data_IF_602474049090
#
_entry.id   IF_602474049090
#
_cell.length_a   1.000
_cell.length_b   1.000
_cell.length_c   1.000
_cell.angle_alpha   90.00
_cell.angle_beta   90.00
_cell.angle_gamma   90.00
#
_symmetry.space_group_name_H-M   'P 1'
#
loop_
_entity.id
_entity.type
_entity.pdbx_description
1 polymer ?
#
# COMPACT_ATOMS: atom_id res chain seq x y z
N UNK A 1 -12.97 3.59 -30.93
CA UNK A 1 -11.87 4.68 -30.53
C UNK A 1 -10.74 4.13 -29.77
N UNK A 2 -9.36 4.17 -30.00
CA UNK A 2 -8.12 3.81 -29.13
C UNK A 2 -8.38 4.14 -28.25
N UNK A 3 -8.42 3.59 -27.34
CA UNK A 3 -8.33 3.81 -25.44
C UNK A 3 -7.31 4.20 -24.78
N UNK A 4 -6.88 5.54 -24.46
CA UNK A 4 -5.98 5.93 -23.70
C UNK A 4 -5.20 5.38 -22.43
N UNK A 5 -4.27 4.86 -22.15
CA UNK A 5 -3.51 4.54 -21.12
C UNK A 5 -2.88 5.27 -20.19
N UNK A 6 -3.03 4.93 -19.07
CA UNK A 6 -1.45 5.54 -17.79
C UNK A 6 -1.10 4.76 -17.85
N UNK A 7 0.49 5.22 -18.07
CA UNK A 7 1.06 3.80 -17.86
C UNK A 7 2.11 4.29 -16.76
N UNK A 8 1.73 3.38 -15.52
CA UNK A 8 3.04 3.25 -14.24
C UNK A 8 4.20 2.32 -14.00
N UNK A 9 5.24 2.64 -13.71
CA UNK A 9 6.61 1.81 -12.59
C UNK A 9 6.51 2.06 -11.26
N UNK A 10 5.75 0.71 -10.43
CA UNK A 10 6.12 0.76 -9.26
C UNK A 10 7.02 0.12 -8.84
N UNK A 11 7.84 0.59 -8.01
CA UNK A 11 8.97 -0.33 -7.44
C UNK A 11 9.75 -1.58 -8.68
N UNK A 12 9.43 -0.81 -9.87
CA UNK A 12 10.25 -1.51 -10.79
C UNK A 12 9.08 -2.72 -11.39
N UNK A 13 7.90 -2.79 -11.16
CA UNK A 13 6.62 -3.58 -12.08
C UNK A 13 6.15 -2.43 -12.98
N UNK A 14 5.55 -2.73 -14.05
CA UNK A 14 4.90 -2.40 -14.88
C UNK A 14 3.46 -2.07 -14.90
N UNK A 15 2.90 -1.20 -14.94
CA UNK A 15 1.11 -1.07 -14.75
C UNK A 15 0.88 -0.62 -15.68
N UNK A 16 -0.44 -0.84 -16.10
CA UNK A 16 -1.17 0.08 -16.97
C UNK A 16 -2.69 -0.04 -17.30
N UNK A 17 -3.12 1.26 -16.83
CA UNK A 17 -4.58 1.70 -16.47
C UNK A 17 -4.98 2.33 -17.71
N UNK A 18 -6.26 2.13 -17.96
CA UNK A 18 -7.32 3.08 -19.04
C UNK A 18 -7.74 4.09 -18.05
N UNK A 19 -7.43 5.40 -18.84
CA UNK A 19 -7.08 6.82 -18.45
C UNK A 19 -8.99 6.80 -18.01
N UNK A 20 -9.63 6.19 -18.56
CA UNK A 20 -11.17 6.50 -18.49
C UNK A 20 -11.89 5.72 -17.05
N UNK A 21 -11.18 4.38 -16.83
CA UNK A 21 -11.48 3.64 -15.38
C UNK A 21 -11.17 4.32 -14.26
N UNK A 22 -9.81 4.72 -14.57
CA UNK A 22 -8.90 5.61 -13.48
C UNK A 22 -9.97 6.93 -12.99
N UNK A 23 -9.93 7.43 -14.11
CA UNK A 23 -11.12 8.78 -13.75
C UNK A 23 -12.42 8.55 -12.91
N UNK A 24 -12.90 7.63 -13.66
CA UNK A 24 -14.54 7.37 -13.38
C UNK A 24 -14.54 6.17 -12.05
N UNK A 25 -13.53 5.46 -11.48
CA UNK A 25 -13.38 4.72 -10.24
C UNK A 25 -12.77 5.87 -8.94
N UNK A 26 -12.54 6.46 -9.18
CA UNK A 26 -12.04 7.60 -7.92
C UNK A 26 -11.56 8.77 -8.80
N UNK A 27 -12.55 9.92 -8.72
CA UNK A 27 -12.05 11.18 -9.16
C UNK A 27 -11.18 11.91 -7.92
N UNK A 28 -10.77 11.38 -6.89
CA UNK A 28 -10.12 12.25 -5.65
C UNK A 28 -9.02 11.40 -5.81
N UNK A 29 -8.56 10.18 -6.45
CA UNK A 29 -7.23 9.58 -6.12
C UNK A 29 -6.28 10.30 -7.00
N UNK A 30 -4.62 10.13 -6.64
CA UNK A 30 -3.36 10.71 -7.40
C UNK A 30 -3.83 10.09 -8.54
N UNK A 31 -3.98 8.59 -8.97
CA UNK A 31 -4.01 8.05 -10.60
C UNK A 31 -5.45 9.58 -11.60
N UNK A 32 -5.95 9.53 -10.69
CA UNK A 32 -6.45 10.13 -11.82
C UNK A 32 -6.48 11.31 -11.93
N UNK A 33 -5.96 12.37 -10.65
CA UNK A 33 -4.96 13.61 -10.95
C UNK A 33 -4.01 13.63 -12.11
N UNK A 34 -3.28 11.87 -12.04
CA UNK A 34 -2.25 12.29 -13.22
C UNK A 34 -2.94 12.27 -14.45
N UNK A 35 -3.82 11.46 -14.66
CA UNK A 35 -4.90 11.25 -15.59
C UNK A 35 -5.21 12.44 -16.28
N UNK A 36 -5.53 14.09 -15.19
CA UNK A 36 -6.10 15.45 -16.36
C UNK A 36 -4.95 15.79 -16.15
N UNK A 37 -3.75 15.45 -15.68
CA UNK A 37 -2.64 16.81 -15.90
C UNK A 37 -1.57 16.22 -17.22
N UNK A 38 -0.70 17.56 -17.44
CA UNK A 38 0.12 17.24 -18.84
C UNK A 38 1.05 16.64 -18.41
N UNK A 39 2.12 16.27 -19.46
CA UNK A 39 3.37 15.21 -19.09
C UNK A 39 4.12 16.20 -18.27
N UNK A 40 4.16 16.97 -18.16
CA UNK A 40 5.32 18.08 -17.88
C UNK A 40 4.78 18.28 -15.93
N UNK A 41 3.57 18.35 -15.50
CA UNK A 41 2.71 18.46 -14.23
C UNK A 41 3.53 16.96 -13.62
N UNK A 42 3.10 15.63 -14.44
CA UNK A 42 3.13 14.41 -13.58
C UNK A 42 4.67 14.68 -13.27
N UNK A 43 5.46 15.17 -14.35
CA UNK A 43 6.92 15.06 -14.08
C UNK A 43 7.51 15.41 -12.19
N UNK A 44 6.95 16.27 -11.88
CA UNK A 44 6.65 16.96 -10.70
C UNK A 44 6.03 16.19 -9.49
N UNK A 45 5.49 14.90 -9.74
CA UNK A 45 5.03 14.26 -8.66
C UNK A 45 5.57 12.73 -9.04
N UNK A 46 5.83 11.98 -10.27
CA UNK A 46 6.44 10.89 -10.25
C UNK A 46 8.00 11.22 -9.73
N UNK A 47 8.42 9.92 -9.22
CA UNK A 47 9.88 9.94 -9.01
C UNK A 47 11.14 10.45 -10.14
N UNK A 48 10.29 9.39 -10.92
CA UNK A 48 11.48 9.78 -12.25
C UNK A 48 10.16 9.40 -13.75
N UNK A 49 10.64 9.57 -15.04
CA UNK A 49 10.04 9.12 -15.98
C UNK A 49 10.94 8.26 -16.83
N UNK A 50 10.41 7.23 -16.98
CA UNK A 50 10.81 6.19 -17.67
C UNK A 50 10.75 6.40 -19.50
N UNK A 51 11.52 7.05 -20.13
CA UNK A 51 11.15 7.71 -21.70
C UNK A 51 10.87 6.35 -22.39
N UNK A 52 11.69 4.98 -22.49
CA UNK A 52 11.76 4.07 -22.97
C UNK A 52 10.21 3.33 -23.05
N UNK A 53 9.64 3.14 -21.94
CA UNK A 53 8.23 2.26 -21.35
C UNK A 53 7.41 3.39 -21.64
N UNK A 54 7.63 4.61 -21.62
CA UNK A 54 6.76 5.63 -20.91
C UNK A 54 5.89 5.82 -19.93
N UNK A 55 6.85 5.75 -18.83
CA UNK A 55 5.78 5.33 -17.24
C UNK A 55 6.43 6.27 -16.38
N UNK A 56 5.75 5.97 -15.64
CA UNK A 56 5.84 7.27 -14.47
C UNK A 56 6.23 6.29 -13.46
N UNK A 57 7.20 6.84 -12.39
CA UNK A 57 7.74 5.93 -12.00
C UNK A 57 7.81 6.71 -10.40
N UNK A 58 7.43 5.24 -9.56
CA UNK A 58 6.80 5.53 -8.31
C UNK A 58 8.05 4.50 -7.08
N UNK A 59 8.69 5.44 -6.14
CA UNK A 59 9.29 4.50 -5.62
C UNK A 59 8.56 3.62 -3.96
N UNK A 60 7.35 3.09 -4.66
CA UNK A 60 6.24 2.63 -3.64
C UNK A 60 6.52 0.65 -4.09
N UNK A 61 5.69 0.24 -3.19
CA UNK A 61 5.69 -1.28 -2.75
C UNK A 61 4.82 -1.62 -4.12
N UNK A 62 5.43 -2.81 -5.16
CA UNK A 62 4.06 -2.83 -6.44
C UNK A 62 3.76 -4.62 -5.60
N UNK A 63 4.14 -4.68 -4.83
CA UNK A 63 3.35 -5.88 -4.18
C UNK A 63 2.14 -5.22 -3.17
N UNK A 64 2.37 -3.91 -2.67
CA UNK A 64 1.20 -3.56 -1.93
C UNK A 64 -0.10 -2.66 -2.84
N UNK A 65 0.87 -2.26 -4.11
CA UNK A 65 0.26 -1.64 -4.52
C UNK A 65 -0.79 -2.43 -5.82
N UNK A 66 -0.33 -3.32 -6.18
CA UNK A 66 -1.39 -4.56 -6.17
C UNK A 66 -2.80 -4.84 -5.58
N UNK A 67 -3.33 -4.22 -4.74
CA UNK A 67 -4.36 -4.18 -3.94
C UNK A 67 -5.19 -2.88 -4.85
N UNK A 68 -4.28 -2.10 -4.53
CA UNK A 68 -4.75 -0.67 -5.00
C UNK A 68 -4.79 -0.73 -6.84
N UNK A 69 -4.26 -1.45 -7.44
CA UNK A 69 -4.86 -1.64 -8.90
C UNK A 69 -5.18 -2.61 -9.19
N UNK A 70 -6.06 -3.85 -8.38
CA UNK A 70 -7.71 -4.57 -8.49
C UNK A 70 -8.41 -3.49 -8.10
N UNK A 71 -8.05 -2.72 -7.34
CA UNK A 71 -9.47 -1.58 -6.95
C UNK A 71 -10.05 -0.75 -8.46
N UNK A 72 -8.79 -0.36 -9.09
CA UNK A 72 -9.44 0.15 -10.14
C UNK A 72 -10.21 -0.98 -11.43
N UNK A 73 -9.89 -2.24 -11.21
CA UNK A 73 -11.05 -2.86 -11.95
C UNK A 73 -12.42 -3.73 -11.50
N UNK A 74 -11.75 -3.88 -10.33
CA UNK A 74 -12.95 -4.87 -9.93
C UNK A 74 -14.26 -3.51 -9.37
N UNK A 75 -13.87 -2.50 -8.25
CA UNK A 75 -14.86 -1.71 -8.07
C UNK A 75 -14.82 -1.24 -6.35
N UNK A 76 -14.18 -2.12 -5.80
CA UNK A 76 -14.04 -2.04 -4.47
C UNK A 76 -12.41 -2.63 -3.50
N UNK A 77 -12.04 -1.33 -2.30
CA UNK A 77 -11.02 -2.21 -1.86
C UNK A 77 -11.08 -3.71 -1.18
N UNK A 78 -10.11 -4.39 -1.42
CA UNK A 78 -9.91 -5.77 -0.31
C UNK A 78 -8.54 -5.34 0.50
N UNK A 79 -8.89 -5.95 1.08
CA UNK A 79 -7.12 -5.60 2.20
C UNK A 79 -6.36 -6.98 1.99
N UNK A 80 -5.55 -6.58 1.42
CA UNK A 80 -4.24 -8.30 1.12
C UNK A 80 -4.22 -8.82 2.26
N UNK A 81 -4.16 -10.19 2.30
CA UNK A 81 -3.98 -11.10 3.50
C UNK A 81 -2.54 -11.21 4.05
N UNK A 82 -1.64 -10.71 3.37
CA UNK A 82 -0.32 -10.99 3.45
C UNK A 82 0.17 -9.60 3.22
N UNK A 83 -0.75 -8.31 3.24
CA UNK A 83 0.26 -7.10 3.96
C UNK A 83 -0.48 -6.88 5.51
N UNK A 84 0.51 -5.96 6.08
CA UNK A 84 -0.16 -5.49 7.51
C UNK A 84 -1.03 -4.16 7.02
N UNK A 85 -2.45 -4.53 7.98
CA UNK A 85 -3.07 -2.94 7.14
C UNK A 85 -2.98 -1.65 7.66
N UNK A 86 -2.13 -1.84 8.06
CA UNK A 86 -1.69 -0.01 8.26
C UNK A 86 -0.28 0.14 7.35
N UNK A 87 0.22 -0.51 6.66
CA UNK A 87 0.91 -0.47 5.20
C UNK A 87 -0.21 -0.09 4.40
N UNK A 88 -0.57 -1.41 4.52
CA UNK A 88 -2.26 -0.98 3.01
C UNK A 88 -2.74 0.45 3.13
N UNK A 89 -2.85 0.76 4.36
CA UNK A 89 -3.99 1.92 5.38
C UNK A 89 -2.59 3.33 3.95
N UNK A 90 -1.94 3.28 4.69
CA UNK A 90 -0.93 4.56 4.04
C UNK A 90 -0.40 4.16 2.71
N UNK A 91 -0.54 3.48 2.57
CA UNK A 91 -0.31 3.18 0.77
C UNK A 91 -1.91 4.26 -0.12
N UNK A 92 -2.85 3.60 0.88
CA UNK A 92 -4.02 4.57 0.01
C UNK A 92 -4.24 5.85 0.68
N UNK A 93 -3.84 6.33 1.78
CA UNK A 93 -3.02 7.81 1.89
C UNK A 93 -2.39 8.21 0.55
N UNK A 94 -1.29 7.71 0.33
CA UNK A 94 -0.37 8.31 -0.73
C UNK A 94 -0.97 7.94 -2.10
N UNK A 95 -1.82 7.31 -2.32
CA UNK A 95 -2.48 7.21 -3.48
C UNK A 95 -3.61 7.93 -3.42
N UNK A 96 -4.50 8.80 -2.89
CA UNK A 96 -5.28 9.49 -2.35
C UNK A 96 -6.73 8.42 -2.24
N UNK A 97 -6.34 7.68 -1.86
CA UNK A 97 -7.93 6.74 -2.56
C UNK A 97 -8.68 6.41 -0.91
N UNK A 98 -10.05 6.89 -0.98
CA UNK A 98 -10.87 7.25 0.45
C UNK A 98 -10.90 5.35 1.20
N UNK A 99 -11.00 5.53 2.23
CA UNK A 99 -11.47 3.95 3.28
C UNK A 99 -12.74 3.86 2.39
N UNK A 100 -13.63 4.70 2.31
CA UNK A 100 -14.71 4.82 2.23
C UNK A 100 -14.80 3.61 0.77
N UNK A 101 -14.50 3.44 0.13
CA UNK A 101 -14.23 2.27 -1.04
C UNK A 101 -14.07 0.90 -0.92
N UNK A 102 -13.51 0.57 0.77
CA UNK A 102 -13.57 -0.84 1.53
C UNK A 102 -14.95 -1.33 1.55
N UNK A 103 -14.44 -2.45 0.44
CA UNK A 103 -15.65 -4.08 0.22
C UNK A 103 -15.95 -4.25 2.33
N UNK A 104 -17.18 -4.17 1.93
CA UNK A 104 -17.98 -4.98 3.63
C UNK A 104 -17.19 -5.78 4.30
N UNK A 105 -16.56 -6.85 3.32
CA UNK A 105 -15.87 -7.79 4.40
C UNK A 105 -14.29 -7.58 4.66
N UNK A 106 -13.53 -6.42 4.14
CA UNK A 106 -12.71 -5.50 5.43
C UNK A 106 -12.77 -4.63 5.90
N UNK A 107 -14.58 -4.34 5.92
CA UNK A 107 -14.43 -2.43 7.08
C UNK A 107 -14.22 -3.46 8.24
N UNK A 108 -15.58 -4.54 8.44
CA UNK A 108 -15.82 -5.61 9.90
C UNK A 108 -14.12 -5.99 10.41
N UNK A 109 -13.18 -6.36 9.03
CA UNK A 109 -11.74 -6.89 9.90
C UNK A 109 -10.87 -5.46 10.58
N UNK A 110 -11.12 -4.56 9.53
CA UNK A 110 -10.24 -3.54 10.20
C UNK A 110 -11.42 -2.68 11.53
N UNK A 111 -12.17 -2.66 12.02
CA UNK A 111 -12.82 -2.56 12.94
C UNK A 111 -12.64 -3.35 14.28
N UNK A 112 -12.87 -4.51 13.91
CA UNK A 112 -12.00 -5.76 15.02
C UNK A 112 -10.49 -5.67 15.23
N UNK A 113 -9.97 -4.66 13.97
CA UNK A 113 -8.05 -4.54 14.63
C UNK A 113 -8.15 -3.32 15.57
N UNK A 114 -8.63 -2.37 14.71
CA UNK A 114 -9.17 -1.08 15.54
C UNK A 114 -9.35 -1.40 16.83
N UNK A 115 -9.96 -2.26 17.29
CA UNK A 115 -10.76 -1.90 18.96
C UNK A 115 -9.39 -3.39 19.63
N UNK A 116 -8.96 -3.89 18.89
CA UNK A 116 -7.79 -4.52 19.44
C UNK A 116 -6.38 -3.46 19.74
N UNK A 117 -6.49 -2.68 18.71
CA UNK A 117 -5.42 -1.38 19.62
C UNK A 117 -5.87 -0.49 19.92
N UNK A 118 -6.53 -0.86 21.10
CA UNK A 118 -6.39 -0.40 22.27
C UNK A 118 -5.66 -1.23 23.43
N UNK A 119 -4.64 -1.75 23.59
CA UNK A 119 -4.24 -2.59 23.97
C UNK A 119 -3.57 -1.22 25.07
N UNK A 120 -4.61 -1.37 25.88
CA UNK A 120 -4.49 -0.76 27.33
C UNK A 120 -2.94 -0.03 27.73
N UNK A 121 -3.21 1.72 28.21
CA UNK A 121 -1.76 2.21 28.92
C UNK A 121 -2.55 2.08 30.22
N UNK A 122 -2.82 0.86 30.73
CA UNK A 122 -2.91 0.59 32.18
C UNK A 122 -2.19 -0.23 33.19
N UNK A 123 -1.16 -0.53 32.59
CA UNK A 123 0.27 -0.84 33.24
C UNK A 123 1.28 -0.20 33.22
N UNK A 124 0.73 0.81 33.94
CA UNK A 124 1.52 1.81 34.34
C UNK A 124 1.44 2.34 36.61
N UNK A 125 1.92 0.78 37.20
CA UNK A 125 1.91 0.90 38.25
C UNK A 125 2.61 -0.22 38.97
N UNK A 126 3.82 -0.14 38.85
CA UNK A 126 5.02 -0.74 40.22
C UNK A 126 5.15 -2.64 39.95
N UNK A 127 6.51 -2.54 39.26
CA UNK A 127 7.34 -3.31 40.01
C UNK A 127 8.94 -3.52 39.26
N UNK A 128 9.96 -2.61 39.20
CA UNK A 128 10.98 -2.37 37.93
C UNK A 128 11.54 -3.36 37.63
N UNK A 129 11.80 -4.57 38.76
CA UNK A 129 12.21 -5.80 38.60
C UNK A 129 12.28 -6.65 37.23
N UNK A 130 10.77 -6.93 37.11
CA UNK A 130 10.31 -7.55 35.70
C UNK A 130 10.65 -6.81 34.38
N UNK A 131 11.08 -5.69 34.07
CA UNK A 131 11.07 -5.53 32.99
C UNK A 131 12.45 -6.01 32.12
N UNK A 132 13.66 -5.89 33.21
CA UNK A 132 14.80 -6.15 32.97
C UNK A 132 15.21 -8.06 32.72
N UNK A 133 14.18 -8.85 33.46
CA UNK A 133 13.88 -9.88 32.79
C UNK A 133 13.12 -10.61 31.57
N UNK A 134 12.61 -9.51 30.87
CA UNK A 134 11.98 -9.65 29.47
C UNK A 134 12.25 -9.07 29.01
N UNK A 135 13.64 -7.86 28.39
CA UNK A 135 14.35 -7.65 27.22
C UNK A 135 15.10 -8.42 27.36
N UNK A 136 15.80 -9.27 28.54
CA UNK A 136 16.92 -10.46 28.28
C UNK A 136 16.40 -11.64 27.75
N UNK A 137 14.97 -11.68 27.20
CA UNK A 137 14.28 -13.09 26.83
C UNK A 137 14.18 -13.01 25.66
N UNK A 138 14.09 -11.90 25.12
CA UNK A 138 13.45 -11.70 23.65
C UNK A 138 14.33 -11.18 22.67
N UNK A 139 15.85 -11.29 23.07
CA UNK A 139 16.77 -10.91 22.02
C UNK A 139 17.76 -11.91 21.65
N UNK A 140 17.46 -13.15 21.90
CA UNK A 140 17.98 -14.54 21.26
C UNK A 140 17.32 -15.29 20.83
N UNK A 141 17.66 -15.49 19.36
CA UNK A 141 16.87 -15.91 18.21
C UNK A 141 15.89 -16.25 17.18
N UNK A 142 15.49 -15.17 16.47
CA UNK A 142 15.09 -14.93 15.05
C UNK A 142 16.00 -15.32 13.80
N UNK A 143 16.11 -16.74 13.93
CA UNK A 143 16.56 -17.35 12.54
C UNK A 143 15.82 -17.16 11.41
N UNK A 144 14.77 -16.52 11.45
CA UNK A 144 13.87 -16.05 10.16
C UNK A 144 14.54 -14.97 8.87
N UNK A 145 15.57 -14.08 9.85
CA UNK A 145 16.03 -12.89 9.04
C UNK A 145 16.90 -13.73 7.63
N UNK A 146 16.78 -14.91 7.00
CA UNK A 146 17.59 -15.55 6.69
C UNK A 146 16.24 -16.35 5.57
N UNK A 147 15.22 -15.64 5.32
CA UNK A 147 14.51 -16.32 3.95
C UNK A 147 14.44 -15.10 2.85
N UNK A 148 15.26 -14.26 2.26
CA UNK A 148 15.32 -13.29 1.51
C UNK A 148 16.12 -13.61 0.37
N UNK A 149 16.44 -14.53 -0.04
CA UNK A 149 17.29 -14.80 -1.18
C UNK A 149 17.06 -16.37 -1.43
N UNK A 150 16.64 -17.09 -2.63
CA UNK A 150 17.04 -18.29 -2.78
C UNK A 150 18.24 -18.44 -3.43
N UNK A 151 18.40 -20.17 -3.25
CA UNK A 151 19.19 -20.13 -5.05
C UNK A 151 19.13 -22.13 -5.21
N UNK A 152 18.88 -22.11 -5.98
CA UNK A 152 18.66 -23.65 -6.90
C UNK A 152 20.03 -24.39 -6.48
N UNK A 153 20.20 -25.97 -5.71
CA UNK A 153 20.44 -26.85 -6.52
C UNK A 153 20.63 -27.73 -5.23
#
# INVERSE_FOLDING_TARGET
>A
MSGKFLRLNIGGTSYKLLEETARNRCKTSLISRLVSLSHEDRLLIADTYIANTEEYFFERSAHVFNGIYDFYIIGYLHMPQDVCSDRFLSELEFWQIPTSYLASCCTRKQMRINSIGSFDQTIASSDDEAFEAIHVLLVDDDPFAKVCCGNNR
#
